data_IF_416037534950
#
_entry.id   IF_416037534950
#
_cell.length_a   1.000
_cell.length_b   1.000
_cell.length_c   1.000
_cell.angle_alpha   90.00
_cell.angle_beta   90.00
_cell.angle_gamma   90.00
#
_symmetry.space_group_name_H-M   'P 1'
#
loop_
_entity.id
_entity.type
_entity.pdbx_description
1 polymer ?
#
# COMPACT_ATOMS: atom_id res chain seq x y z
N UNK A 1 20.78 15.77 -2.54
CA UNK A 1 20.52 15.17 -1.00
C UNK A 1 20.52 13.81 -0.93
N UNK A 2 21.73 13.26 -0.28
CA UNK A 2 21.91 11.75 -0.12
C UNK A 2 20.64 11.44 1.72
N UNK A 3 20.06 10.82 1.27
CA UNK A 3 19.20 10.43 2.30
C UNK A 3 20.20 9.28 3.15
N UNK A 4 20.65 9.72 3.98
CA UNK A 4 21.00 8.75 5.17
C UNK A 4 20.92 7.35 5.48
N UNK A 5 22.10 6.44 5.12
CA UNK A 5 21.90 4.82 5.17
C UNK A 5 21.46 4.87 6.01
N UNK A 6 20.25 3.79 6.13
CA UNK A 6 19.67 3.11 7.01
C UNK A 6 20.78 2.38 7.85
N UNK A 7 20.80 2.65 8.81
CA UNK A 7 21.74 2.00 9.97
C UNK A 7 20.94 1.13 11.19
N UNK A 8 21.47 -0.50 11.19
CA UNK A 8 20.97 -1.36 11.86
C UNK A 8 21.70 -1.14 12.95
N UNK A 9 21.09 -1.62 14.30
CA UNK A 9 22.66 -1.76 15.51
C UNK A 9 22.56 -3.13 14.86
N UNK A 10 23.80 -3.99 15.75
CA UNK A 10 24.08 -5.12 15.89
C UNK A 10 23.36 -6.60 15.86
N UNK A 11 22.48 -6.25 16.91
CA UNK A 11 21.26 -7.23 17.48
C UNK A 11 20.20 -7.12 16.72
N UNK A 12 19.67 -5.87 16.51
CA UNK A 12 18.63 -6.02 15.09
C UNK A 12 19.11 -6.94 13.95
N UNK A 13 20.44 -6.39 13.57
CA UNK A 13 20.85 -6.99 11.84
C UNK A 13 20.87 -8.47 12.38
N UNK A 14 21.48 -8.95 13.54
CA UNK A 14 21.46 -10.11 13.06
C UNK A 14 20.69 -11.23 13.34
N UNK A 15 19.06 -10.68 14.34
CA UNK A 15 17.77 -10.93 14.61
C UNK A 15 16.78 -11.22 12.89
N UNK A 16 17.39 -10.25 12.53
CA UNK A 16 16.46 -9.97 10.81
C UNK A 16 17.50 -11.26 9.76
N UNK A 17 18.34 -11.57 10.16
CA UNK A 17 19.16 -12.71 9.34
C UNK A 17 18.73 -14.04 9.93
N UNK A 18 18.63 -14.07 11.42
CA UNK A 18 18.12 -15.05 11.57
C UNK A 18 16.19 -15.23 11.03
N UNK A 19 15.72 -14.45 11.54
CA UNK A 19 14.21 -14.84 11.16
C UNK A 19 14.20 -14.86 9.21
N UNK A 20 15.36 -14.57 8.68
CA UNK A 20 14.88 -14.97 7.00
C UNK A 20 15.21 -16.56 7.47
N UNK A 21 16.09 -16.94 8.08
CA UNK A 21 16.57 -18.41 8.03
C UNK A 21 15.37 -19.19 8.38
N UNK A 22 14.71 -19.00 9.90
CA UNK A 22 14.08 -19.78 10.25
C UNK A 22 12.65 -19.54 9.91
N UNK A 23 12.25 -18.55 8.97
CA UNK A 23 10.68 -18.58 8.31
C UNK A 23 11.53 -19.52 6.57
N UNK A 24 12.65 -19.52 6.14
CA UNK A 24 13.09 -20.66 4.80
C UNK A 24 12.74 -22.16 5.61
N UNK A 25 13.58 -22.06 6.50
CA UNK A 25 12.99 -23.31 7.09
C UNK A 25 11.66 -23.97 7.37
N UNK A 26 10.82 -23.14 7.52
CA UNK A 26 9.72 -22.89 8.20
C UNK A 26 8.71 -23.60 6.83
N UNK A 27 8.93 -22.68 5.83
CA UNK A 27 8.13 -22.55 4.89
C UNK A 27 8.85 -22.92 3.14
N UNK A 28 10.11 -23.57 3.30
CA UNK A 28 10.65 -23.94 2.37
C UNK A 28 9.93 -24.08 0.57
N UNK A 29 8.57 -23.91 0.42
CA UNK A 29 7.83 -24.44 -0.45
C UNK A 29 6.87 -23.18 -0.98
N UNK A 30 6.51 -22.84 -0.11
CA UNK A 30 5.43 -21.79 0.45
C UNK A 30 6.17 -20.11 0.28
N UNK A 31 6.11 -19.17 -0.85
CA UNK A 31 6.48 -17.77 -0.97
C UNK A 31 5.59 -17.05 0.09
N UNK A 32 4.17 -16.80 -0.12
CA UNK A 32 3.72 -16.05 0.69
C UNK A 32 3.91 -16.54 1.90
N UNK A 33 3.53 -17.60 2.48
CA UNK A 33 4.13 -18.30 3.87
C UNK A 33 5.21 -17.69 4.42
N UNK A 34 6.46 -17.36 3.85
CA UNK A 34 7.82 -17.33 4.40
C UNK A 34 7.39 -16.04 4.54
N UNK A 35 7.29 -15.38 3.64
CA UNK A 35 7.43 -13.74 3.62
C UNK A 35 6.42 -13.10 4.95
N UNK A 36 5.63 -13.68 4.98
CA UNK A 36 4.49 -13.21 6.04
C UNK A 36 4.58 -13.71 7.29
N UNK A 37 5.73 -14.68 7.48
CA UNK A 37 6.42 -15.50 8.40
C UNK A 37 7.87 -14.46 9.43
N UNK A 38 8.56 -14.03 7.90
CA UNK A 38 10.02 -13.17 7.99
C UNK A 38 9.48 -12.16 8.43
N UNK A 39 8.28 -11.30 7.86
CA UNK A 39 8.00 -10.06 8.37
C UNK A 39 7.17 -9.86 9.73
N UNK A 40 6.81 -10.96 9.64
CA UNK A 40 5.83 -10.83 11.50
C UNK A 40 7.18 -10.65 12.85
N UNK A 41 8.59 -11.75 12.32
CA UNK A 41 9.58 -11.85 12.90
C UNK A 41 10.78 -10.63 13.13
N UNK A 42 10.26 -9.75 11.83
CA UNK A 42 11.21 -8.93 11.38
C UNK A 42 10.56 -7.63 12.45
N UNK A 43 9.09 -7.91 12.38
CA UNK A 43 8.13 -6.36 13.49
C UNK A 43 8.60 -6.82 15.13
N UNK A 44 8.84 -8.06 15.34
CA UNK A 44 9.34 -8.24 16.63
C UNK A 44 10.36 -7.63 16.74
N UNK A 45 11.36 -8.18 15.96
CA UNK A 45 12.63 -7.24 16.36
C UNK A 45 13.19 -6.14 16.03
N UNK A 46 12.68 -5.36 15.13
CA UNK A 46 12.63 -3.91 14.88
C UNK A 46 11.79 -3.16 14.67
N UNK A 47 10.51 -3.44 15.62
CA UNK A 47 9.10 -2.62 15.44
C UNK A 47 8.71 -1.39 14.26
N UNK A 48 9.28 -2.08 13.22
CA UNK A 48 8.93 -1.28 12.68
C UNK A 48 9.11 -2.22 10.95
N UNK A 49 8.29 -1.78 9.84
CA UNK A 49 8.59 -2.54 8.67
C UNK A 49 8.75 -1.30 7.56
N UNK A 50 10.24 -2.01 7.03
CA UNK A 50 10.94 -1.77 5.83
C UNK A 50 10.82 -1.38 4.51
N UNK A 51 11.05 -0.37 3.54
CA UNK A 51 10.85 -0.87 2.14
C UNK A 51 11.33 -2.56 1.49
N UNK A 52 10.55 -2.92 0.75
CA UNK A 52 11.44 -4.10 0.06
C UNK A 52 12.37 -4.72 -0.38
N UNK A 53 13.60 -3.07 -0.58
CA UNK A 53 14.67 -3.73 -1.00
C UNK A 53 15.72 -4.19 0.07
N UNK A 54 15.14 -3.37 1.40
CA UNK A 54 15.86 -3.33 2.89
C UNK A 54 16.13 -5.30 2.88
N UNK A 55 14.93 -5.66 2.62
CA UNK A 55 14.27 -7.16 3.07
C UNK A 55 15.01 -7.90 2.38
N UNK A 56 15.09 -7.58 0.93
CA UNK A 56 15.41 -8.62 -0.57
C UNK A 56 17.09 -8.92 0.18
N UNK A 57 17.74 -7.72 0.62
CA UNK A 57 18.94 -7.45 0.69
C UNK A 57 19.10 -8.67 2.39
N UNK A 58 18.46 -8.53 2.82
CA UNK A 58 18.24 -9.24 4.36
C UNK A 58 18.66 -10.98 3.78
N UNK A 59 17.48 -11.10 2.84
CA UNK A 59 17.18 -12.34 2.25
C UNK A 59 18.48 -12.95 1.58
N UNK A 60 18.92 -12.15 0.93
CA UNK A 60 19.87 -12.36 -0.04
C UNK A 60 21.48 -12.28 1.09
N UNK A 61 21.18 -11.94 2.14
CA UNK A 61 22.43 -11.89 2.97
C UNK A 61 22.44 -13.06 4.08
N UNK A 62 21.55 -13.29 4.21
CA UNK A 62 21.28 -14.68 5.25
C UNK A 62 21.15 -16.36 4.69
N UNK A 63 21.53 -16.03 2.96
CA UNK A 63 21.98 -17.37 2.52
C UNK A 63 20.32 -18.27 1.55
N UNK A 64 19.09 -17.64 2.27
CA UNK A 64 17.95 -18.00 1.53
C UNK A 64 18.45 -18.23 -0.40
N UNK A 65 18.14 -19.04 -0.44
CA UNK A 65 18.00 -19.45 -2.10
C UNK A 65 17.25 -18.97 -2.94
N UNK A 66 15.67 -18.99 -2.20
CA UNK A 66 14.30 -17.75 -2.73
C UNK A 66 14.77 -16.56 -3.42
N UNK A 67 13.92 -16.33 -4.56
CA UNK A 67 14.50 -15.03 -5.28
C UNK A 67 12.99 -14.41 -5.19
N UNK A 68 12.43 -13.67 -4.34
CA UNK A 68 11.06 -13.49 -4.10
C UNK A 68 11.49 -12.26 -4.94
N UNK A 69 10.59 -11.86 -6.11
CA UNK A 69 10.21 -10.27 -6.74
C UNK A 69 9.74 -9.30 -5.85
N UNK A 70 10.54 -7.97 -6.09
CA UNK A 70 9.82 -6.66 -5.41
C UNK A 70 8.73 -6.41 -4.98
N UNK A 71 8.09 -7.16 -6.51
CA UNK A 71 6.44 -7.00 -6.45
C UNK A 71 5.60 -7.91 -5.16
N UNK A 72 6.35 -8.98 -5.08
CA UNK A 72 5.89 -10.09 -4.15
C UNK A 72 5.75 -9.37 -2.52
N UNK A 73 7.35 -8.90 -2.37
CA UNK A 73 7.74 -8.80 -1.35
C UNK A 73 6.74 -7.17 -0.76
N UNK A 74 6.50 -5.81 -1.98
CA UNK A 74 5.64 -5.68 -1.51
C UNK A 74 4.00 -5.74 -0.87
N UNK A 75 3.98 -6.79 -1.50
CA UNK A 75 2.76 -7.36 -1.50
C UNK A 75 2.02 -8.02 0.31
N UNK A 76 2.79 -8.62 0.36
CA UNK A 76 3.69 -8.86 1.72
C UNK A 76 3.58 -7.71 2.52
N UNK A 77 4.57 -6.99 2.62
CA UNK A 77 4.50 -5.48 3.48
C UNK A 77 2.76 -4.95 3.70
N UNK A 78 2.61 -4.80 2.63
CA UNK A 78 0.90 -4.15 2.51
C UNK A 78 0.05 -5.13 3.43
N UNK A 79 0.18 -6.63 3.44
CA UNK A 79 -0.34 -7.21 4.80
C UNK A 79 0.26 -7.06 5.48
N UNK A 80 1.14 -7.02 5.98
CA UNK A 80 2.20 -6.93 7.47
C UNK A 80 1.81 -5.23 8.11
N UNK A 81 1.47 -4.58 7.26
CA UNK A 81 1.54 -3.25 7.71
C UNK A 81 0.21 -3.25 8.35
N UNK A 82 -1.22 -3.97 7.61
CA UNK A 82 -2.55 -3.60 7.83
C UNK A 82 -2.61 -5.03 9.11
N UNK A 83 -1.60 -5.39 9.25
CA UNK A 83 -1.43 -6.49 10.57
C UNK A 83 -0.81 -6.46 12.09
N UNK A 84 0.24 -5.10 11.72
CA UNK A 84 1.12 -4.69 12.90
C UNK A 84 0.89 -3.41 12.94
N UNK A 85 0.19 -2.15 12.01
CA UNK A 85 0.55 -0.69 12.13
C UNK A 85 -0.97 -0.99 12.29
N UNK A 86 -1.66 -0.64 13.97
CA UNK A 86 -2.79 0.23 13.77
C UNK A 86 -2.81 1.33 13.34
N UNK A 87 -3.81 1.46 12.74
CA UNK A 87 -3.75 2.59 12.03
C UNK A 87 -3.98 3.81 13.09
N UNK A 88 -2.85 5.03 12.88
CA UNK A 88 -2.72 5.79 13.25
C UNK A 88 -3.44 6.96 12.10
N UNK A 89 -4.40 7.22 12.71
CA UNK A 89 -5.24 8.03 11.88
C UNK A 89 -4.53 8.99 11.82
N UNK A 90 -4.21 9.29 10.16
CA UNK A 90 -3.35 9.95 9.62
C UNK A 90 -4.06 11.54 9.71
N UNK A 91 -2.44 12.43 10.49
CA UNK A 91 -2.64 13.46 11.13
C UNK A 91 -2.73 14.45 9.15
N UNK A 92 -3.79 14.41 9.21
CA UNK A 92 -4.29 15.38 7.82
C UNK A 92 -3.94 16.50 8.31
N UNK A 93 -3.66 17.66 7.81
CA UNK A 93 -3.03 18.87 8.19
C UNK A 93 -4.08 19.42 9.23
N UNK A 94 -3.41 20.70 10.04
CA UNK A 94 -4.29 21.37 11.02
C UNK A 94 -5.98 21.83 9.90
N UNK A 95 -6.91 21.21 11.07
CA UNK A 95 -8.15 22.42 11.40
C UNK A 95 -8.58 22.70 12.61
N UNK A 96 -9.36 24.00 12.54
CA UNK A 96 -8.74 24.69 14.36
C UNK A 96 -9.70 24.22 15.07
N UNK A 97 -9.45 24.16 16.50
CA UNK A 97 -10.14 23.63 17.61
C UNK A 97 -11.78 23.61 17.90
N UNK A 98 -12.42 22.87 17.43
CA UNK A 98 -14.07 22.32 17.50
C UNK A 98 -14.25 21.26 18.05
N UNK A 99 -13.38 20.28 16.36
CA UNK A 99 -13.92 18.96 16.32
C UNK A 99 -13.68 17.92 17.04
N UNK A 100 -12.37 18.57 17.41
CA UNK A 100 -12.21 17.12 18.48
C UNK A 100 -12.51 16.69 19.86
N UNK A 101 -13.39 17.51 20.02
CA UNK A 101 -14.68 17.80 21.35
C UNK A 101 -15.79 16.82 20.99
N UNK A 102 -16.18 17.16 19.77
CA UNK A 102 -17.11 16.27 19.00
C UNK A 102 -17.12 14.99 18.82
N UNK A 103 -15.72 14.45 18.23
CA UNK A 103 -15.53 13.37 17.74
C UNK A 103 -14.89 12.41 19.20
N UNK A 104 -14.10 13.21 20.56
CA UNK A 104 -14.07 12.43 21.62
C UNK A 104 -15.29 12.12 22.48
N UNK A 105 -16.77 12.96 22.10
CA UNK A 105 -17.87 12.52 22.90
C UNK A 105 -18.20 11.52 22.27
N UNK A 106 -18.07 11.70 20.54
CA UNK A 106 -19.14 10.20 20.24
C UNK A 106 -18.77 8.59 20.25
N UNK A 107 -17.02 9.20 20.41
CA UNK A 107 -16.35 7.83 20.88
C UNK A 107 -16.38 7.24 22.09
N UNK A 108 -16.59 8.26 22.86
CA UNK A 108 -17.13 7.95 24.71
C UNK A 108 -18.30 7.39 24.23
N UNK A 109 -19.66 7.71 23.80
CA UNK A 109 -20.83 7.13 23.76
C UNK A 109 -21.26 5.97 22.65
N UNK A 110 -20.11 5.63 21.78
CA UNK A 110 -20.27 4.35 21.62
C UNK A 110 -19.41 2.98 22.45
N UNK A 111 -18.60 3.82 22.47
CA UNK A 111 -17.76 3.03 23.93
C UNK A 111 -18.65 2.45 25.12
N UNK A 112 -19.79 3.24 25.85
CA UNK A 112 -20.93 3.01 26.29
C UNK A 112 -21.45 2.46 25.89
N UNK A 113 -22.22 2.63 24.95
CA UNK A 113 -22.82 1.57 24.37
C UNK A 113 -22.79 0.38 24.00
N UNK A 114 -21.18 0.02 23.67
CA UNK A 114 -20.47 -0.95 23.23
C UNK A 114 -20.79 -1.88 25.15
N UNK A 115 -19.81 -1.18 25.84
CA UNK A 115 -20.15 -1.89 27.15
C UNK A 115 -21.80 -2.43 27.39
N UNK A 116 -22.76 -1.47 27.64
CA UNK A 116 -24.00 -2.07 27.57
C UNK A 116 -24.55 -2.90 27.09
N UNK A 117 -23.95 -3.49 25.76
CA UNK A 117 -23.99 -4.59 25.22
C UNK A 117 -23.52 -5.94 25.33
N UNK A 118 -22.43 -5.58 25.70
CA UNK A 118 -21.43 -6.55 26.61
C UNK A 118 -22.28 -7.18 27.62
N UNK A 119 -22.23 -6.53 28.38
CA UNK A 119 -23.63 -6.43 29.51
C UNK A 119 -24.35 -7.02 29.93
N UNK A 120 -24.92 -6.73 28.92
CA UNK A 120 -26.37 -7.13 28.07
C UNK A 120 -26.08 -8.90 27.57
N UNK A 121 -25.23 -9.08 27.61
CA UNK A 121 -25.27 -10.47 27.09
C UNK A 121 -24.93 -11.83 27.83
N UNK A 122 -25.81 -12.66 28.39
CA UNK A 122 -25.97 -13.73 28.85
C UNK A 122 -24.98 -14.65 28.49
N UNK A 123 -24.06 -14.87 29.50
CA UNK A 123 -23.00 -15.81 29.17
C UNK A 123 -22.92 -16.92 28.20
N UNK A 124 -22.80 -17.00 26.82
CA UNK A 124 -23.18 -18.02 25.79
C UNK A 124 -21.44 -18.85 26.03
N UNK A 125 -21.21 -19.55 27.19
CA UNK A 125 -20.60 -21.33 27.17
C UNK A 125 -20.80 -21.38 25.99
N UNK A 126 -19.14 -21.86 25.20
CA UNK A 126 -18.89 -22.52 24.11
C UNK A 126 -19.67 -23.19 23.27
N UNK A 127 -20.27 -22.78 22.49
CA UNK A 127 -20.88 -23.51 21.31
C UNK A 127 -20.60 -23.38 19.67
N UNK A 128 -19.99 -24.57 19.02
CA UNK A 128 -18.86 -24.01 17.76
C UNK A 128 -19.76 -23.43 16.41
N UNK A 129 -19.44 -22.34 15.90
CA UNK A 129 -19.68 -21.32 15.38
C UNK A 129 -20.17 -22.12 14.03
N UNK A 130 -21.80 -21.64 13.22
CA UNK A 130 -22.60 -22.17 12.55
C UNK A 130 -21.66 -21.71 11.07
N UNK A 131 -22.37 -22.89 10.29
CA UNK A 131 -21.75 -22.52 8.90
C UNK A 131 -22.37 -21.68 7.91
N UNK A 132 -23.21 -20.78 8.27
CA UNK A 132 -24.36 -20.02 7.59
C UNK A 132 -23.28 -18.98 7.88
N UNK A 133 -22.63 -18.23 8.87
CA UNK A 133 -21.81 -17.07 8.92
C UNK A 133 -20.42 -17.56 7.55
N UNK A 134 -20.06 -18.38 7.66
CA UNK A 134 -19.09 -18.47 6.40
C UNK A 134 -19.22 -18.14 5.06
N UNK A 135 -20.75 -19.26 5.23
CA UNK A 135 -21.54 -19.19 3.66
C UNK A 135 -22.03 -17.69 3.21
N UNK A 136 -22.21 -16.61 3.94
CA UNK A 136 -22.47 -14.96 4.05
C UNK A 136 -21.03 -14.47 3.61
N UNK A 137 -19.90 -14.45 4.10
CA UNK A 137 -18.64 -14.42 4.34
C UNK A 137 -18.35 -14.09 2.76
N UNK A 138 -18.15 -15.77 2.29
CA UNK A 138 -18.14 -16.16 1.06
C UNK A 138 -18.86 -15.30 -0.06
N UNK A 139 -20.39 -15.11 0.49
CA UNK A 139 -21.23 -14.46 -0.64
C UNK A 139 -20.68 -12.99 -1.06
N UNK A 140 -20.14 -12.40 0.07
CA UNK A 140 -19.26 -11.38 0.33
C UNK A 140 -18.08 -10.91 -0.84
N UNK A 141 -17.65 -11.92 -0.69
CA UNK A 141 -15.96 -11.92 -1.12
C UNK A 141 -16.67 -11.95 -2.80
N UNK A 142 -17.59 -12.83 -3.26
CA UNK A 142 -17.70 -12.88 -4.52
C UNK A 142 -18.56 -12.07 -5.19
N UNK A 143 -19.31 -10.96 -4.26
CA UNK A 143 -19.70 -9.64 -5.03
C UNK A 143 -18.90 -8.71 -5.02
N UNK A 144 -17.63 -8.30 -3.77
CA UNK A 144 -16.80 -7.76 -3.46
C UNK A 144 -15.92 -7.90 -5.44
N UNK A 145 -15.64 -8.91 -5.41
CA UNK A 145 -14.59 -9.95 -6.60
C UNK A 145 -15.28 -8.94 -8.13
N UNK A 146 -16.43 -8.93 -8.05
CA UNK A 146 -16.90 -8.46 -9.39
C UNK A 146 -17.13 -6.99 -9.50
N UNK A 147 -17.58 -6.04 -8.30
CA UNK A 147 -17.48 -5.01 -8.20
C UNK A 147 -15.84 -4.15 -8.77
N UNK A 148 -14.77 -5.09 -8.21
CA UNK A 148 -13.36 -4.89 -8.29
C UNK A 148 -13.11 -5.33 -9.70
N UNK A 149 -13.65 -6.40 -10.51
CA UNK A 149 -13.83 -6.06 -11.86
C UNK A 149 -14.11 -4.99 -12.56
N UNK A 150 -15.36 -5.02 -12.53
CA UNK A 150 -15.99 -4.11 -12.77
C UNK A 150 -15.70 -2.15 -12.97
N UNK A 151 -14.70 -2.23 -11.73
CA UNK A 151 -14.09 -0.67 -11.50
C UNK A 151 -13.21 -0.97 -12.27
N UNK A 152 -12.29 -2.11 -12.41
CA UNK A 152 -10.66 -2.48 -13.39
C UNK A 152 -11.17 -1.83 -14.61
N UNK A 153 -12.43 -2.40 -15.00
CA UNK A 153 -12.76 -2.44 -16.52
C UNK A 153 -13.24 -0.60 -17.20
N UNK A 154 -13.66 0.07 -16.12
CA UNK A 154 -14.04 1.52 -15.82
C UNK A 154 -12.52 2.25 -15.92
N UNK A 155 -11.94 1.79 -15.21
CA UNK A 155 -10.21 2.69 -15.11
C UNK A 155 -9.87 2.59 -16.36
N UNK A 156 -9.81 1.34 -16.83
CA UNK A 156 -8.92 0.46 -19.04
C UNK A 156 -9.58 1.61 -19.28
N UNK A 157 -10.74 1.83 -19.67
CA UNK A 157 -11.83 2.73 -20.57
C UNK A 157 -11.41 3.92 -20.36
N UNK A 158 -11.24 4.90 -18.57
CA UNK A 158 -10.79 6.36 -18.64
C UNK A 158 -9.35 6.37 -19.67
N UNK A 159 -8.40 5.36 -18.93
CA UNK A 159 -7.15 5.71 -19.85
C UNK A 159 -6.80 5.55 -20.75
N UNK A 160 -8.09 4.57 -21.80
CA UNK A 160 -8.11 5.38 -23.32
C UNK A 160 -8.68 6.21 -23.81
N UNK A 161 -9.56 6.67 -22.91
CA UNK A 161 -10.29 7.80 -23.14
C UNK A 161 -9.40 9.51 -23.09
N UNK A 162 -8.33 9.06 -21.93
CA UNK A 162 -7.94 10.00 -21.45
C UNK A 162 -6.20 9.84 -22.73
N UNK A 163 -6.06 8.44 -23.33
CA UNK A 163 -4.84 8.79 -24.36
C UNK A 163 -5.54 9.30 -25.43
N UNK A 164 -6.63 8.85 -26.15
CA UNK A 164 -7.23 9.74 -27.03
C UNK A 164 -7.53 11.44 -26.87
N UNK A 165 -7.91 11.94 -25.79
CA UNK A 165 -7.71 13.21 -25.23
C UNK A 165 -6.43 13.84 -25.75
N UNK A 166 -5.17 12.85 -25.18
CA UNK A 166 -3.93 13.54 -25.42
C UNK A 166 -3.18 13.43 -26.60
N UNK A 167 -3.47 12.98 -27.52
CA UNK A 167 -3.33 12.64 -29.15
C UNK A 167 -3.82 14.03 -29.65
N UNK A 168 -5.45 13.87 -29.72
CA UNK A 168 -6.02 15.16 -30.47
C UNK A 168 -5.80 16.39 -29.70
N UNK A 169 -5.16 16.61 -28.41
CA UNK A 169 -4.73 17.67 -27.97
C UNK A 169 -3.35 18.01 -28.69
N UNK A 170 -2.43 16.67 -28.88
CA UNK A 170 -1.48 16.74 -29.30
C UNK A 170 -0.78 17.04 -31.02
N UNK A 171 -1.93 16.85 -31.83
CA UNK A 171 -2.47 16.87 -33.29
C UNK A 171 -2.38 18.37 -33.15
N UNK A 172 -3.51 19.30 -32.40
CA UNK A 172 -4.15 20.72 -32.51
C UNK A 172 -2.90 21.35 -32.09
N UNK A 173 -2.09 20.70 -31.29
CA UNK A 173 -0.74 21.78 -30.90
C UNK A 173 0.10 21.52 -31.96
N UNK A 174 0.35 20.65 -32.55
CA UNK A 174 1.34 20.30 -33.63
C UNK A 174 0.74 21.13 -34.79
N UNK A 175 -0.36 20.92 -35.00
CA UNK A 175 -1.08 22.06 -36.30
C UNK A 175 -0.86 23.40 -36.13
N UNK A 176 -0.41 23.83 -35.12
CA UNK A 176 -0.14 25.56 -34.66
C UNK A 176 1.36 25.34 -34.67
N UNK A 177 2.20 24.79 -35.40
CA UNK A 177 3.50 25.27 -35.54
C UNK A 177 3.28 26.85 -36.38
N UNK A 178 3.34 28.11 -35.65
CA UNK A 178 3.35 29.35 -36.37
C UNK A 178 5.00 29.24 -37.51
N UNK A 179 4.82 28.99 -38.58
CA UNK A 179 5.79 29.57 -39.62
C UNK A 179 6.46 31.18 -39.85
N UNK A 180 6.65 31.76 -38.67
CA UNK A 180 6.79 32.63 -38.30
C UNK A 180 8.62 33.25 -37.79
N UNK A 181 9.42 33.08 -39.18
CA UNK A 181 10.87 33.97 -38.71
C UNK A 181 11.72 33.57 -39.70
N UNK A 182 11.88 33.86 -40.95
CA UNK A 182 12.72 34.09 -41.88
C UNK A 182 12.21 34.98 -43.63
N UNK A 183 11.33 36.29 -42.94
CA UNK A 183 11.56 36.92 -44.13
C UNK A 183 11.63 38.47 -43.49
N UNK A 184 12.85 38.55 -42.68
CA UNK A 184 13.08 40.23 -42.59
C UNK A 184 14.75 40.69 -42.40
N UNK A 185 15.23 39.57 -43.86
CA UNK A 185 16.72 40.26 -44.01
C UNK A 185 16.83 40.74 -45.41
N UNK A 186 15.82 41.20 -46.05
CA UNK A 186 16.48 41.32 -47.55
C UNK A 186 16.14 42.65 -48.43
N UNK A 187 15.98 43.98 -47.53
CA UNK A 187 15.51 45.27 -48.33
C UNK A 187 16.48 46.12 -47.57
N UNK A 188 17.56 46.30 -47.72
CA UNK A 188 18.89 47.05 -47.56
C UNK A 188 19.98 47.51 -47.48
N UNK A 189 20.05 46.66 -49.24
CA UNK A 189 21.17 47.10 -49.68
C UNK A 189 21.56 47.48 -51.74
N UNK A 190 21.02 48.36 -51.80
CA UNK A 190 21.17 49.12 -53.37
C UNK A 190 21.67 50.97 -53.41
N UNK A 191 22.23 51.45 -53.16
CA UNK A 191 23.18 51.43 -54.38
C UNK A 191 22.41 52.09 -55.63
N UNK A 192 22.75 53.40 -56.16
CA UNK A 192 23.83 54.24 -56.12
C UNK A 192 23.31 55.97 -56.24
#
# INVERSE_FOLDING_TARGET
MARSALKFDDATYAALLGAARDADAAHPHNNPAFLDAFLADAWKAAHRIYGAQTYLRFMAQSGVTRRPSAGTVQKAIVRARAMFETPAIPAFGSMPGAGGVVWAQQLEQNLARAMTLLDAMPESHHALGDGADVADAMRRVHHLERENLELRARLAQMTVAAAYAREALGETLTGFTPHAMSQANNLGRHGV
#
